data_IF_580249966061
#
_entry.id   IF_580249966061
#
_cell.length_a   1.000
_cell.length_b   1.000
_cell.length_c   1.000
_cell.angle_alpha   90.00
_cell.angle_beta   90.00
_cell.angle_gamma   90.00
#
_symmetry.space_group_name_H-M   'P 1'
#
loop_
_entity.id
_entity.type
_entity.pdbx_description
1 polymer ?
#
# COMPACT_ATOMS: atom_id res chain seq x y z
N UNK A 1 12.05 35.41 -10.91
CA UNK A 1 12.62 34.23 -10.99
C UNK A 1 11.79 33.58 -10.63
N UNK A 2 11.40 32.09 -11.43
CA UNK A 2 10.31 31.40 -10.82
C UNK A 2 10.81 30.83 -9.58
N UNK A 3 9.95 30.36 -9.03
CA UNK A 3 10.34 29.10 -7.60
C UNK A 3 10.55 27.84 -8.38
N UNK A 4 11.96 27.08 -8.59
CA UNK A 4 12.01 25.27 -8.67
C UNK A 4 12.05 24.65 -6.95
N UNK A 5 11.87 24.28 -7.02
CA UNK A 5 11.40 23.08 -5.88
C UNK A 5 12.29 20.96 -6.65
N UNK A 6 13.06 21.09 -5.42
CA UNK A 6 13.00 19.01 -6.01
C UNK A 6 12.16 18.31 -5.95
N UNK A 7 12.02 17.51 -6.92
CA UNK A 7 10.97 16.45 -6.96
C UNK A 7 11.49 15.15 -7.23
N UNK A 8 11.12 14.09 -6.82
CA UNK A 8 11.91 12.68 -7.15
C UNK A 8 11.16 12.16 -8.21
N UNK A 9 11.96 11.48 -9.41
CA UNK A 9 11.80 10.87 -10.32
C UNK A 9 11.68 9.56 -10.24
N UNK A 10 10.30 8.52 -10.62
CA UNK A 10 11.19 7.17 -10.95
C UNK A 10 12.25 6.82 -12.05
N UNK A 11 12.75 5.75 -11.73
CA UNK A 11 13.96 5.35 -11.70
C UNK A 11 13.64 4.80 -13.58
N UNK A 12 14.21 4.66 -14.93
CA UNK A 12 13.84 4.13 -15.84
C UNK A 12 13.91 2.69 -15.53
N UNK A 13 15.13 2.42 -14.51
CA UNK A 13 15.08 0.68 -14.50
C UNK A 13 14.98 0.55 -13.41
N UNK A 14 14.19 -0.33 -12.96
CA UNK A 14 14.44 -0.59 -11.20
C UNK A 14 15.60 -1.31 -10.66
N UNK A 15 15.26 -1.10 -9.15
CA UNK A 15 16.53 -1.65 -8.43
C UNK A 15 15.71 -3.07 -8.60
N UNK A 16 16.38 -4.52 -8.15
CA UNK A 16 15.89 -5.60 -7.97
C UNK A 16 15.72 -5.19 -6.21
N UNK A 17 14.90 -6.32 -5.87
CA UNK A 17 14.63 -6.18 -4.28
C UNK A 17 14.40 -7.69 -3.95
N UNK A 18 14.89 -7.92 -2.55
CA UNK A 18 15.13 -9.49 -2.42
C UNK A 18 14.10 -9.53 -0.91
N UNK A 19 13.71 -10.71 -0.53
CA UNK A 19 14.00 -10.99 0.86
C UNK A 19 14.88 -11.29 1.60
N UNK A 20 15.21 -10.73 2.68
CA UNK A 20 16.15 -10.40 3.62
C UNK A 20 15.80 -11.47 4.25
N UNK A 21 16.96 -11.78 4.83
CA UNK A 21 16.91 -13.35 5.75
C UNK A 21 17.06 -13.05 7.38
N UNK A 22 16.20 -13.55 8.10
CA UNK A 22 15.80 -12.40 9.35
C UNK A 22 15.70 -11.40 9.15
N UNK A 23 15.76 -10.46 8.46
CA UNK A 23 15.99 -9.07 7.97
C UNK A 23 17.18 -8.36 7.91
N UNK A 24 18.54 -9.68 7.80
CA UNK A 24 19.96 -9.01 7.67
C UNK A 24 19.90 -8.27 6.30
N UNK A 25 20.64 -7.13 5.80
CA UNK A 25 20.38 -6.65 4.59
C UNK A 25 21.84 -7.48 4.05
N UNK A 26 22.36 -7.51 4.34
CA UNK A 26 23.79 -8.99 3.64
C UNK A 26 23.23 -9.94 3.53
N UNK A 27 22.07 -10.57 3.61
CA UNK A 27 21.88 -11.99 3.44
C UNK A 27 20.44 -11.84 2.57
N UNK A 28 20.30 -11.11 1.16
CA UNK A 28 19.31 -11.77 0.52
C UNK A 28 18.83 -12.90 0.22
N UNK A 29 17.83 -13.38 -0.12
CA UNK A 29 17.01 -14.34 -0.58
C UNK A 29 16.53 -14.22 -1.80
N UNK A 30 15.13 -14.64 -1.90
CA UNK A 30 14.90 -14.71 -3.46
C UNK A 30 14.29 -13.08 -3.66
N UNK A 31 15.11 -13.08 -4.88
CA UNK A 31 14.16 -11.91 -6.09
C UNK A 31 12.57 -11.66 -5.67
N UNK A 32 11.81 -10.67 -5.11
CA UNK A 32 10.48 -10.15 -5.34
C UNK A 32 9.82 -9.27 -6.61
N UNK A 33 8.95 -9.91 -6.49
CA UNK A 33 8.58 -8.62 -7.86
C UNK A 33 7.07 -8.21 -7.08
N UNK A 34 6.70 -6.62 -7.15
CA UNK A 34 5.59 -5.30 -6.89
C UNK A 34 4.24 -7.02 -7.04
N UNK A 35 3.60 -6.80 -5.88
CA UNK A 35 2.29 -7.25 -6.15
C UNK A 35 2.11 -6.89 -4.62
N UNK A 36 0.23 -7.61 -4.60
CA UNK A 36 -1.04 -7.16 -3.59
C UNK A 36 -0.81 -8.75 -2.62
N UNK A 37 -0.92 -8.01 -1.53
CA UNK A 37 -0.88 -9.60 -0.33
C UNK A 37 -1.73 -10.25 -0.82
N UNK A 38 -1.57 -11.62 -1.10
CA UNK A 38 -2.61 -12.99 -1.50
C UNK A 38 -3.81 -13.08 -0.60
N UNK A 39 -3.81 -12.45 0.35
CA UNK A 39 -5.21 -12.61 0.95
C UNK A 39 -6.22 -11.42 0.64
N UNK A 40 -6.36 -10.72 0.04
CA UNK A 40 -6.84 -9.40 -0.52
C UNK A 40 -7.06 -9.84 -2.10
N UNK A 41 -8.02 -9.25 -2.92
CA UNK A 41 -8.39 -8.95 -4.24
C UNK A 41 -7.15 -9.20 -4.81
N UNK A 42 -6.96 -10.12 -6.26
CA UNK A 42 -5.98 -9.87 -6.90
C UNK A 42 -5.91 -8.63 -7.84
N UNK A 43 -4.28 -8.24 -7.86
CA UNK A 43 -3.97 -6.66 -9.05
C UNK A 43 -4.68 -7.37 -10.04
N UNK A 44 -5.70 -6.30 -11.06
CA UNK A 44 -6.57 -6.67 -11.82
C UNK A 44 -5.28 -6.59 -13.03
N UNK A 45 -5.14 -7.55 -14.32
CA UNK A 45 -4.15 -7.42 -15.35
C UNK A 45 -3.70 -6.45 -15.93
N UNK A 46 -4.47 -6.06 -16.27
CA UNK A 46 -5.12 -4.49 -16.82
C UNK A 46 -4.12 -3.45 -16.15
N UNK A 47 -3.74 -3.09 -14.59
CA UNK A 47 -3.31 -2.23 -14.18
C UNK A 47 -1.60 -2.32 -14.07
N UNK A 48 -0.88 -1.53 -13.64
CA UNK A 48 0.08 -1.31 -13.88
C UNK A 48 1.13 -2.05 -13.20
N UNK A 49 2.24 -2.92 -12.73
CA UNK A 49 2.61 -3.29 -11.51
C UNK A 49 3.48 -2.22 -10.39
N UNK A 50 2.86 -0.94 -10.62
CA UNK A 50 3.88 0.05 -9.35
C UNK A 50 2.60 0.68 -8.48
N UNK A 51 3.42 2.36 -8.37
CA UNK A 51 2.75 2.84 -7.55
C UNK A 51 0.93 3.50 -7.76
N UNK A 52 1.09 3.37 -8.89
CA UNK A 52 -0.47 3.73 -9.52
C UNK A 52 -1.41 2.58 -9.89
N UNK A 53 -1.33 1.46 -10.26
CA UNK A 53 -1.95 0.46 -10.30
C UNK A 53 -1.85 0.32 -8.77
N UNK A 54 -1.31 0.58 -7.24
CA UNK A 54 -1.53 -0.15 -6.13
C UNK A 54 -2.66 1.06 -5.94
N UNK A 55 -3.02 2.43 -6.35
CA UNK A 55 -3.59 3.76 -5.63
C UNK A 55 -4.81 2.64 -6.62
N UNK A 56 -4.72 2.47 -7.83
CA UNK A 56 -6.27 2.05 -8.29
C UNK A 56 -6.56 0.93 -7.35
N UNK A 57 -5.91 0.55 -7.12
CA UNK A 57 -6.88 -0.98 -6.35
C UNK A 57 -6.51 -0.91 -4.86
N UNK A 58 -6.41 0.15 -4.25
CA UNK A 58 -6.28 0.42 -2.60
C UNK A 58 -7.80 1.46 -2.82
N UNK A 59 -8.13 1.60 -4.20
CA UNK A 59 -9.62 2.72 -3.87
C UNK A 59 -10.58 2.07 -4.82
N UNK A 60 -10.25 0.84 -5.51
CA UNK A 60 -11.57 -0.01 -5.74
C UNK A 60 -12.63 -0.11 -4.98
N UNK A 61 -13.71 -0.16 -5.39
CA UNK A 61 -15.13 0.06 -4.51
C UNK A 61 -15.37 -1.49 -3.68
N UNK A 62 -14.39 -2.41 -4.96
CA UNK A 62 -14.85 -4.20 -4.56
C UNK A 62 -14.02 -4.29 -3.45
N UNK A 63 -13.00 -3.78 -3.22
CA UNK A 63 -11.44 -3.36 -2.06
C UNK A 63 -12.22 -3.80 -0.86
N UNK A 64 -12.25 -4.60 -0.06
CA UNK A 64 -13.01 -5.16 1.13
C UNK A 64 -12.90 -4.43 2.51
N UNK A 65 -11.59 -3.84 2.84
CA UNK A 65 -11.12 -3.03 3.93
C UNK A 65 -11.24 -1.85 3.74
N UNK A 66 -10.28 -1.14 2.53
CA UNK A 66 -9.70 0.93 3.03
C UNK A 66 -10.69 1.32 3.35
N UNK A 67 -12.17 1.35 2.24
CA UNK A 67 -13.07 2.65 2.91
C UNK A 67 -14.01 2.22 4.49
N UNK A 68 -13.87 0.97 4.83
CA UNK A 68 -13.98 0.70 6.05
C UNK A 68 -13.48 1.23 6.81
N UNK A 69 -12.32 1.22 7.27
CA UNK A 69 -11.05 1.13 7.90
C UNK A 69 -11.25 2.42 7.74
N UNK A 70 -11.10 3.90 6.50
CA UNK A 70 -10.57 4.96 6.58
C UNK A 70 -11.66 5.72 7.09
N UNK A 71 -13.10 5.35 7.01
CA UNK A 71 -14.39 5.88 7.71
C UNK A 71 -14.61 5.54 9.04
N UNK A 72 -13.99 4.78 9.37
CA UNK A 72 -13.92 4.58 11.19
C UNK A 72 -12.59 5.54 11.48
N UNK A 73 -11.66 5.34 11.05
CA UNK A 73 -10.76 6.61 11.53
C UNK A 73 -11.26 7.83 11.59
N UNK A 74 -11.24 8.10 10.38
CA UNK A 74 -12.29 9.74 10.33
C UNK A 74 -13.41 9.77 11.31
N UNK A 75 -14.09 8.86 11.49
CA UNK A 75 -15.10 8.90 12.53
C UNK A 75 -14.39 9.20 14.18
N UNK A 76 -13.27 8.05 14.63
CA UNK A 76 -12.99 8.24 16.03
C UNK A 76 -12.16 9.94 15.60
N UNK A 77 -11.72 10.26 14.75
CA UNK A 77 -11.13 11.83 14.75
C UNK A 77 -12.03 13.18 14.72
N UNK A 78 -13.25 12.65 15.00
CA UNK A 78 -14.38 13.96 14.60
C UNK A 78 -15.14 13.45 16.43
N UNK A 79 -15.40 12.31 16.95
CA UNK A 79 -16.15 11.72 17.83
C UNK A 79 -15.10 11.37 19.04
N UNK A 80 -14.29 11.11 18.85
CA UNK A 80 -13.11 10.85 19.84
C UNK A 80 -12.75 8.97 20.07
N UNK A 81 -14.50 8.33 19.71
CA UNK A 81 -14.63 6.97 19.57
C UNK A 81 -14.60 6.59 18.08
N UNK A 82 -13.97 5.64 17.61
CA UNK A 82 -14.25 4.79 16.38
C UNK A 82 -16.21 4.00 16.51
N UNK A 83 -16.61 3.92 15.51
CA UNK A 83 -17.24 3.07 15.02
C UNK A 83 -16.93 1.61 15.50
N UNK A 84 -16.15 1.05 15.36
CA UNK A 84 -15.66 0.07 15.87
C UNK A 84 -13.65 0.76 17.05
N UNK A 85 -14.05 0.63 18.09
CA UNK A 85 -13.64 0.92 19.36
C UNK A 85 -11.57 0.33 18.56
N UNK A 86 -11.59 -0.52 17.90
CA UNK A 86 -10.14 -1.15 17.53
C UNK A 86 -9.94 -0.52 16.34
N UNK A 87 -9.06 0.58 16.24
CA UNK A 87 -8.18 0.78 15.60
C UNK A 87 -7.27 0.66 14.38
N UNK A 88 -7.06 -0.88 14.90
CA UNK A 88 -6.07 -1.50 14.13
C UNK A 88 -6.53 -3.42 13.78
N UNK A 89 -7.59 -3.27 14.35
CA UNK A 89 -8.41 -4.98 14.14
C UNK A 89 -9.45 -4.43 13.36
N UNK A 90 -10.06 -4.96 12.18
CA UNK A 90 -11.34 -4.98 11.38
C UNK A 90 -12.22 -6.14 11.05
N UNK A 91 -11.34 -6.96 11.26
CA UNK A 91 -12.07 -8.13 11.22
C UNK A 91 -11.61 -8.79 10.39
N UNK A 92 -11.04 -10.23 10.80
CA UNK A 92 -10.81 -11.25 10.02
C UNK A 92 -11.45 -11.82 9.45
#
# INVERSE_FOLDING_TARGET
>A
ATATTMVMVEMKQRKPAYVLMRGDFRQPGDEVQPDVPAIFPRLPADQPRNRLGLAYWLTDPKHPLVARVMVNRLWKQLFGTGLVKTLGDFGT
#
